data_IF_569732228108
#
_entry.id   IF_569732228108
#
_cell.length_a   1.000
_cell.length_b   1.000
_cell.length_c   1.000
_cell.angle_alpha   90.00
_cell.angle_beta   90.00
_cell.angle_gamma   90.00
#
_symmetry.space_group_name_H-M   'P 1'
#
loop_
_entity.id
_entity.type
_entity.pdbx_description
1 polymer ?
#
# COMPACT_ATOMS: atom_id res chain seq x y z
N UNK A 1 -8.90 18.86 8.95
CA UNK A 1 -7.66 19.03 7.85
C UNK A 1 -6.48 18.11 7.99
N UNK A 2 -5.84 17.93 9.44
CA UNK A 2 -5.22 17.30 9.85
C UNK A 2 -4.55 15.87 9.40
N UNK A 3 -6.03 14.91 9.81
CA UNK A 3 -6.13 13.69 9.50
C UNK A 3 -6.17 13.41 7.94
N UNK A 4 -6.76 14.13 6.96
CA UNK A 4 -6.25 14.22 5.54
C UNK A 4 -5.13 13.90 5.35
N UNK A 5 -4.49 15.22 5.83
CA UNK A 5 -2.87 15.35 5.73
C UNK A 5 -2.23 14.29 5.87
N UNK A 6 -2.59 13.94 6.76
CA UNK A 6 -1.30 12.29 7.35
C UNK A 6 -2.02 11.36 6.63
N UNK A 7 -2.66 11.01 6.09
CA UNK A 7 -3.32 9.74 5.19
C UNK A 7 -2.80 10.14 3.83
N UNK A 8 -3.07 11.19 3.38
CA UNK A 8 -2.17 11.54 2.25
C UNK A 8 -1.01 11.22 2.43
N UNK A 9 0.01 11.82 2.98
CA UNK A 9 1.19 11.82 3.19
C UNK A 9 1.69 10.38 3.41
N UNK A 10 0.83 9.48 4.43
CA UNK A 10 1.19 7.65 4.46
C UNK A 10 1.07 7.68 3.36
N UNK A 11 0.38 7.92 2.23
CA UNK A 11 -0.48 7.08 1.41
C UNK A 11 1.00 7.19 -0.17
N UNK A 12 1.43 8.40 0.10
CA UNK A 12 2.41 9.10 -1.05
C UNK A 12 3.46 8.57 -0.11
N UNK A 13 4.34 7.98 1.08
CA UNK A 13 4.99 7.34 1.43
C UNK A 13 5.14 5.61 0.84
N UNK A 14 4.33 5.09 0.59
CA UNK A 14 3.46 4.08 0.22
C UNK A 14 3.66 3.83 -1.54
N UNK A 15 3.49 4.57 -2.05
CA UNK A 15 3.64 4.85 -3.01
C UNK A 15 4.90 5.25 -3.72
N UNK A 16 5.64 5.47 -2.83
CA UNK A 16 7.14 6.23 -3.37
C UNK A 16 7.86 4.62 -3.18
N UNK A 17 7.86 3.71 -2.21
CA UNK A 17 8.81 2.58 -2.01
C UNK A 17 8.11 1.68 -2.97
N UNK A 18 6.83 1.99 -3.47
CA UNK A 18 6.06 1.01 -4.36
C UNK A 18 6.84 1.14 -5.87
N UNK A 19 6.93 2.71 -6.28
CA UNK A 19 7.56 2.94 -7.56
C UNK A 19 8.86 2.90 -7.71
N UNK A 20 9.33 2.95 -6.78
CA UNK A 20 10.84 3.05 -6.83
C UNK A 20 11.41 4.55 -7.36
N UNK A 21 10.66 5.31 -6.97
CA UNK A 21 10.61 6.42 -7.97
C UNK A 21 10.51 6.29 -9.73
N UNK A 22 10.34 5.27 -10.03
CA UNK A 22 10.20 4.89 -11.38
C UNK A 22 8.75 5.12 -12.31
N UNK A 23 8.33 5.86 -13.14
CA UNK A 23 7.03 5.98 -13.67
C UNK A 23 6.51 4.56 -14.09
N UNK A 24 4.76 4.35 -14.01
CA UNK A 24 4.35 3.04 -15.04
C UNK A 24 3.96 1.89 -14.10
N UNK A 25 4.70 1.64 -12.50
CA UNK A 25 4.54 1.16 -11.58
C UNK A 25 3.23 1.07 -10.77
N UNK A 26 2.86 2.35 -10.24
CA UNK A 26 1.44 2.03 -9.41
C UNK A 26 0.55 1.65 -10.34
N UNK A 27 0.28 2.16 -11.03
CA UNK A 27 -1.03 1.81 -12.04
C UNK A 27 -1.32 -0.10 -12.50
N UNK A 28 0.11 -0.39 -12.09
CA UNK A 28 -0.11 -2.38 -11.83
C UNK A 28 -0.11 -3.13 -10.93
N UNK A 29 -0.39 -1.87 -9.32
CA UNK A 29 -0.76 -2.37 -8.15
C UNK A 29 -1.61 -1.64 -7.42
N UNK A 30 -2.42 -2.76 -6.98
CA UNK A 30 -4.30 -2.06 -6.55
C UNK A 30 -4.01 -1.82 -5.12
N UNK A 31 -4.33 -1.01 -4.25
CA UNK A 31 -4.96 -0.76 -3.44
C UNK A 31 -6.14 -0.54 -2.94
N UNK A 32 -6.66 -1.36 -2.10
CA UNK A 32 -8.44 -1.51 -2.00
C UNK A 32 -8.96 -1.74 -0.83
N UNK A 33 -9.96 -1.19 -0.39
CA UNK A 33 -10.73 -1.35 1.17
C UNK A 33 -10.98 -3.11 0.68
N UNK A 34 -11.31 -3.90 1.42
CA UNK A 34 -11.71 -5.00 1.53
C UNK A 34 -12.92 -5.55 2.86
N UNK A 35 -13.68 -6.57 2.48
CA UNK A 35 -14.56 -6.93 3.73
C UNK A 35 -12.99 -7.14 4.97
N UNK A 36 -14.24 -6.96 6.12
CA UNK A 36 -13.65 -7.45 7.35
C UNK A 36 -12.58 -6.17 8.05
N UNK A 37 -12.47 -5.32 7.52
CA UNK A 37 -11.56 -3.73 7.71
C UNK A 37 -10.06 -4.32 7.25
N UNK A 38 -10.09 -4.78 6.12
CA UNK A 38 -9.25 -5.02 5.54
C UNK A 38 -8.63 -3.62 4.49
N UNK A 39 -7.34 -3.67 4.66
CA UNK A 39 -6.24 -2.82 3.37
C UNK A 39 -5.95 -3.88 2.43
N UNK A 40 -6.45 -3.74 1.54
CA UNK A 40 -5.44 -4.78 0.41
C UNK A 40 -4.44 -4.19 -0.43
N UNK A 41 -3.35 -4.46 0.09
CA UNK A 41 -2.08 -4.07 -1.40
C UNK A 41 -2.26 -5.43 -2.40
N UNK A 42 -2.80 -5.28 -3.37
CA UNK A 42 -2.56 -6.35 -4.72
C UNK A 42 -1.43 -6.61 -5.44
N UNK A 43 -0.67 -6.70 -5.55
CA UNK A 43 0.87 -7.06 -6.49
C UNK A 43 0.77 -8.42 -7.53
N UNK A 44 0.79 -8.17 -9.11
CA UNK A 44 1.11 -8.62 -10.14
C UNK A 44 1.99 -10.13 -9.19
N UNK A 45 2.17 -11.64 -9.43
CA UNK A 45 3.72 -12.48 -9.17
C UNK A 45 5.15 -11.87 -9.47
N UNK A 46 5.07 -10.88 -10.85
CA UNK A 46 6.90 -10.58 -10.73
C UNK A 46 7.13 -9.30 -10.41
N UNK A 47 5.96 -8.43 -9.38
CA UNK A 47 6.63 -7.64 -8.29
C UNK A 47 6.66 -8.23 -7.00
N UNK A 48 6.41 -9.38 -6.52
CA UNK A 48 6.37 -9.52 -5.41
C UNK A 48 7.75 -9.37 -4.75
N UNK A 49 9.38 -9.51 -5.48
CA UNK A 49 10.30 -8.87 -4.66
C UNK A 49 10.11 -7.54 -4.04
N UNK A 50 9.09 -6.56 -4.50
CA UNK A 50 8.63 -5.45 -4.01
C UNK A 50 8.73 -5.65 -2.51
N UNK A 51 7.88 -7.05 -2.04
CA UNK A 51 7.49 -7.02 -0.96
C UNK A 51 8.51 -7.29 0.27
N UNK A 52 8.59 -6.24 0.80
CA UNK A 52 9.99 -6.46 1.78
C UNK A 52 9.43 -5.98 2.92
N UNK A 53 10.07 -5.58 4.35
CA UNK A 53 9.93 -4.73 5.90
C UNK A 53 9.31 -3.86 5.38
N UNK A 54 10.03 -3.29 4.65
CA UNK A 54 10.08 -1.64 4.17
C UNK A 54 8.57 -1.48 3.64
N UNK A 55 7.27 -2.20 2.65
CA UNK A 55 6.24 -1.79 1.95
C UNK A 55 5.57 -2.06 3.38
N UNK A 56 5.67 -3.49 4.25
CA UNK A 56 4.64 -4.11 5.39
C UNK A 56 4.72 -2.99 6.32
N UNK A 57 5.60 -2.70 6.45
CA UNK A 57 5.37 -1.10 7.82
C UNK A 57 5.07 0.06 7.09
N UNK A 58 4.91 0.24 5.85
CA UNK A 58 4.20 1.30 5.55
C UNK A 58 2.50 1.41 5.22
N UNK A 59 2.32 -0.18 4.64
CA UNK A 59 0.76 -0.54 4.69
C UNK A 59 0.06 -0.10 5.97
N UNK A 60 1.08 -0.91 6.92
CA UNK A 60 0.84 -1.12 8.16
C UNK A 60 0.25 0.07 9.24
N UNK A 61 1.36 1.39 8.57
CA UNK A 61 0.74 2.89 9.12
C UNK A 61 -0.14 3.42 8.28
N UNK A 62 -0.64 2.66 7.20
CA UNK A 62 -1.86 3.33 6.30
C UNK A 62 -3.29 2.83 6.42
N UNK A 63 -2.95 1.25 7.02
CA UNK A 63 -3.85 0.80 7.46
C UNK A 63 -4.25 1.59 9.00
N UNK A 64 -3.45 1.36 9.75
CA UNK A 64 -3.65 1.56 11.10
C UNK A 64 -4.32 2.68 10.85
N UNK A 65 -4.04 4.18 10.17
CA UNK A 65 -4.43 5.47 10.07
C UNK A 65 -6.09 5.41 9.95
N UNK A 66 -6.85 4.44 9.01
CA UNK A 66 -8.08 4.63 8.22
C UNK A 66 -9.07 3.37 9.82
N UNK A 67 -8.26 2.74 10.30
CA UNK A 67 -8.49 1.73 11.20
C UNK A 67 -8.97 0.31 10.59
N UNK A 68 -7.87 -0.14 10.05
CA UNK A 68 -8.10 -1.37 8.77
C UNK A 68 -6.59 -2.34 9.40
N UNK A 69 -6.75 -3.63 8.92
CA UNK A 69 -5.70 -4.39 8.78
C UNK A 69 -4.87 -4.48 7.32
N UNK A 70 -3.74 -4.54 7.51
CA UNK A 70 -2.91 -4.41 6.46
C UNK A 70 -2.89 -5.80 5.78
N UNK A 71 -2.98 -6.16 4.34
CA UNK A 71 -3.00 -7.36 4.05
C UNK A 71 -2.17 -7.44 2.61
N UNK A 72 -1.34 -8.08 1.98
CA UNK A 72 -0.68 -7.92 0.95
C UNK A 72 -1.06 -9.65 0.10
N UNK A 73 -1.73 -9.25 -1.06
CA UNK A 73 -2.15 -10.33 -2.07
C UNK A 73 -0.98 -10.21 -2.83
N UNK A 74 -0.61 -11.52 -3.64
CA UNK A 74 0.20 -11.52 -4.60
C UNK A 74 -0.45 -12.67 -5.37
N UNK A 75 -0.49 -11.98 -6.40
CA UNK A 75 -1.19 -12.72 -7.67
C UNK A 75 -2.18 -12.36 -8.67
N UNK A 76 -2.13 -11.52 -9.68
CA UNK A 76 -3.46 -11.80 -10.94
C UNK A 76 -2.35 -12.47 -11.88
#
# INVERSE_FOLDING_TARGET
AQDRARFLAAAQRLAYILSGAMPGLLPKIGLHYAEKKRLVLKLPKRHQSLVGERVQKRLAELAGLTGHRPEIEIGA
#
